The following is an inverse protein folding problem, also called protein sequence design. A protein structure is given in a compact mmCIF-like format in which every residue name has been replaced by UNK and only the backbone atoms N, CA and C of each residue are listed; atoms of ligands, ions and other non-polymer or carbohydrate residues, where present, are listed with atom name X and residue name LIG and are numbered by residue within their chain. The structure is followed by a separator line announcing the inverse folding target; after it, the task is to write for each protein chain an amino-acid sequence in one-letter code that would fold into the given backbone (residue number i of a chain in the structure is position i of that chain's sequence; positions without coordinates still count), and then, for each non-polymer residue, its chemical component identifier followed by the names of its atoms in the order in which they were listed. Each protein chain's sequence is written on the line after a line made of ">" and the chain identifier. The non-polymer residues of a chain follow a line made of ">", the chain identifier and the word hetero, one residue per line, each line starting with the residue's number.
data_IF_769839715741
#
_entry.id   IF_769839715741
#
_cell.length_a   1.000
_cell.length_b   1.000
_cell.length_c   1.000
_cell.angle_alpha   90.00
_cell.angle_beta   90.00
_cell.angle_gamma   90.00
#
_symmetry.space_group_name_H-M   'P 1'
#
loop_
_entity.id
_entity.type
_entity.pdbx_description
1 polymer ?
#
# COMPACT_ATOMS: atom_id res chain seq x y z
N UNK A 1 19.04 -6.65 -13.06
CA UNK A 1 17.47 -5.92 -13.78
C UNK A 1 17.24 -6.57 -11.59
N UNK A 2 16.23 -5.88 -11.65
CA UNK A 2 15.60 -5.73 -9.89
C UNK A 2 15.06 -7.23 -10.31
N UNK A 3 14.68 -8.16 -9.44
CA UNK A 3 14.11 -9.12 -9.51
C UNK A 3 12.66 -9.15 -9.25
N UNK A 4 11.78 -9.85 -9.75
CA UNK A 4 10.15 -9.65 -9.56
C UNK A 4 9.47 -10.31 -8.49
N UNK A 5 8.96 -9.20 -7.20
CA UNK A 5 8.91 -9.56 -5.87
C UNK A 5 7.63 -10.00 -5.77
N UNK A 6 6.60 -9.74 -6.68
CA UNK A 6 4.89 -9.99 -6.86
C UNK A 6 4.43 -10.00 -8.28
N UNK A 7 3.59 -10.82 -8.47
CA UNK A 7 3.22 -11.36 -9.98
C UNK A 7 1.57 -11.80 -9.23
N UNK A 8 0.86 -11.09 -9.80
CA UNK A 8 -0.56 -11.72 -9.81
C UNK A 8 -0.74 -11.56 -11.21
N UNK A 9 -1.53 -13.30 -11.24
CA UNK A 9 -1.72 -12.96 -12.50
C UNK A 9 -3.49 -14.00 -12.65
N UNK A 10 -3.96 -12.97 -13.91
CA UNK A 10 -5.53 -13.00 -14.12
C UNK A 10 -6.24 -13.67 -13.11
N UNK A 11 -6.19 -12.74 -12.51
CA UNK A 11 -7.04 -13.18 -11.20
C UNK A 11 -8.68 -12.69 -11.17
N UNK A 12 -9.78 -13.66 -10.81
CA UNK A 12 -10.75 -13.07 -10.90
C UNK A 12 -11.33 -13.15 -9.45
N UNK A 13 -12.20 -12.20 -8.67
CA UNK A 13 -12.40 -12.20 -7.41
C UNK A 13 -13.99 -11.84 -7.28
N UNK A 14 -14.43 -12.73 -6.38
CA UNK A 14 -15.93 -12.28 -5.98
C UNK A 14 -16.44 -12.51 -4.88
N UNK A 15 -17.35 -10.84 -4.27
CA UNK A 15 -18.17 -10.82 -3.28
C UNK A 15 -19.46 -11.98 -3.17
N UNK A 16 -19.75 -12.75 -2.62
CA UNK A 16 -20.54 -13.67 -3.41
C UNK A 16 -20.99 -14.48 -4.47
N UNK A 17 -21.86 -13.76 -4.87
CA UNK A 17 -21.96 -13.31 -6.67
C UNK A 17 -21.52 -12.22 -7.51
N UNK A 18 -21.34 -11.71 -6.67
CA UNK A 18 -20.85 -10.44 -7.60
C UNK A 18 -19.18 -10.30 -7.92
N UNK A 19 -18.70 -10.20 -8.55
CA UNK A 19 -17.72 -10.28 -9.40
C UNK A 19 -17.38 -8.74 -9.73
N UNK A 20 -15.87 -8.80 -8.57
CA UNK A 20 -15.44 -7.20 -8.75
C UNK A 20 -14.12 -7.39 -9.40
N UNK A 21 -13.14 -8.08 -9.45
CA UNK A 21 -11.77 -8.18 -10.27
C UNK A 21 -12.52 -9.49 -11.59
N UNK A 22 -11.87 -9.15 -13.14
CA UNK A 22 -11.44 -9.62 -13.97
C UNK A 22 -10.50 -10.02 -14.78
N UNK A 23 -9.95 -11.38 -14.20
CA UNK A 23 -8.57 -11.46 -14.93
C UNK A 23 -7.32 -10.41 -14.32
N UNK A 24 -7.59 -9.54 -13.46
CA UNK A 24 -6.53 -8.51 -13.38
C UNK A 24 -5.46 -9.00 -13.06
N UNK A 25 -3.76 -8.61 -13.73
CA UNK A 25 -3.05 -8.71 -13.67
C UNK A 25 -1.86 -7.60 -13.43
N UNK A 26 -0.72 -8.19 -12.66
CA UNK A 26 0.42 -6.56 -12.33
C UNK A 26 1.55 -7.56 -11.93
N UNK A 27 2.57 -7.02 -12.04
CA UNK A 27 3.84 -6.95 -11.23
C UNK A 27 4.76 -6.01 -10.36
N UNK A 28 4.81 -6.33 -9.86
CA UNK A 28 5.81 -5.43 -8.37
C UNK A 28 7.10 -5.88 -8.51
N UNK A 29 8.30 -5.39 -9.06
CA UNK A 29 9.76 -5.04 -8.87
C UNK A 29 10.13 -5.12 -7.98
N UNK A 30 11.47 -5.52 -6.75
CA UNK A 30 11.82 -5.08 -6.15
C UNK A 30 12.46 -3.28 -5.88
N UNK A 31 12.35 -2.85 -4.83
CA UNK A 31 12.78 -1.83 -5.12
C UNK A 31 12.17 -0.37 -5.64
N UNK A 32 10.54 -0.86 -6.49
CA UNK A 32 9.94 0.20 -7.17
C UNK A 32 8.75 0.61 -6.68
N UNK A 33 8.37 1.88 -6.53
CA UNK A 33 7.16 2.66 -6.07
C UNK A 33 6.18 1.77 -7.37
N UNK A 34 5.40 0.83 -7.61
CA UNK A 34 3.60 1.01 -8.21
C UNK A 34 3.08 1.43 -7.90
N UNK A 35 2.22 2.20 -8.98
CA UNK A 35 0.98 3.08 -8.44
C UNK A 35 -0.36 1.83 -9.12
N UNK A 36 -1.37 1.81 -8.23
CA UNK A 36 -2.40 1.11 -9.38
C UNK A 36 -3.78 1.87 -8.68
N UNK A 37 -4.38 2.37 -9.98
CA UNK A 37 -5.24 4.01 -10.06
C UNK A 37 -5.99 3.78 -11.05
N UNK A 38 -7.42 4.47 -10.12
CA UNK A 38 -8.45 4.12 -10.75
C UNK A 38 -9.44 5.29 -10.02
N UNK A 39 -10.95 4.91 -10.59
CA UNK A 39 -12.44 5.51 -9.96
C UNK A 39 -12.38 5.03 -8.21
N UNK A 40 -13.41 5.25 -7.89
CA UNK A 40 -14.28 4.80 -6.87
C UNK A 40 -14.80 3.13 -7.24
N UNK A 41 -14.75 1.91 -6.53
CA UNK A 41 -15.23 1.07 -7.23
C UNK A 41 -14.88 0.24 -8.22
N UNK A 42 -13.47 0.93 -8.81
CA UNK A 42 -12.82 0.06 -10.05
C UNK A 42 -11.79 -0.87 -9.50
N UNK A 43 -12.26 -1.55 -8.41
CA UNK A 43 -11.41 -2.68 -7.90
C UNK A 43 -10.38 -2.78 -6.78
N UNK A 44 -9.67 -1.57 -6.86
CA UNK A 44 -8.26 -1.24 -6.34
C UNK A 44 -8.26 -1.86 -4.80
N UNK A 45 -8.81 -1.87 -3.95
CA UNK A 45 -9.09 -2.40 -2.47
C UNK A 45 -9.34 -3.59 -2.77
N UNK A 46 -9.91 -4.56 -3.70
CA UNK A 46 -9.95 -5.38 -3.89
C UNK A 46 -8.91 -6.39 -4.23
N UNK A 47 -8.01 -5.49 -4.69
CA UNK A 47 -6.64 -6.49 -5.88
C UNK A 47 -6.37 -6.58 -4.20
N UNK A 48 -5.51 -5.42 -3.54
CA UNK A 48 -4.84 -5.38 -2.31
C UNK A 48 -5.45 -6.34 -1.35
N UNK A 49 -6.75 -6.44 -1.07
CA UNK A 49 -7.11 -7.51 -0.14
C UNK A 49 -6.84 -8.92 -0.67
N UNK A 50 -6.81 -9.13 -1.32
CA UNK A 50 -6.20 -10.40 -2.22
C UNK A 50 -5.00 -10.59 -2.34
N UNK A 51 -4.29 -9.72 -2.87
CA UNK A 51 -2.44 -9.89 -2.22
C UNK A 51 -2.47 -10.01 -1.22
N UNK A 52 -2.88 -9.28 0.16
CA UNK A 52 -2.38 -9.51 1.72
C UNK A 52 -3.15 -10.99 1.80
N UNK A 53 -3.82 -11.19 1.11
CA UNK A 53 -4.79 -12.81 1.74
C UNK A 53 -6.17 -12.75 2.63
N UNK A 54 -6.22 -11.35 2.75
CA UNK A 54 -7.98 -11.38 3.08
C UNK A 54 -8.88 -11.91 2.42
N UNK A 55 -8.68 -11.58 0.82
CA UNK A 55 -9.66 -12.50 0.19
C UNK A 55 -8.76 -13.18 -0.75
N UNK A 56 -9.65 -14.09 -1.25
CA UNK A 56 -9.28 -15.13 -1.85
C UNK A 56 -9.91 -15.42 -3.79
N UNK A 57 -8.72 -15.42 -4.94
CA UNK A 57 -9.13 -15.28 -5.83
C UNK A 57 -9.78 -16.77 -6.15
N UNK A 58 -11.25 -16.68 -7.38
CA UNK A 58 -12.00 -17.81 -7.58
C UNK A 58 -10.64 -18.36 -8.96
N UNK A 59 -10.36 -17.59 -9.31
CA UNK A 59 -9.58 -18.05 -10.90
C UNK A 59 -7.66 -17.37 -10.61
N UNK A 60 -7.04 -17.62 -11.48
CA UNK A 60 -5.76 -16.73 -11.15
C UNK A 60 -4.93 -17.08 -10.11
N UNK A 61 -3.97 -16.72 -9.48
CA UNK A 61 -2.78 -17.26 -8.91
C UNK A 61 -2.22 -15.55 -8.22
N UNK A 62 -1.39 -15.75 -7.17
CA UNK A 62 -0.50 -14.64 -6.54
C UNK A 62 0.87 -14.90 -6.45
N UNK A 63 1.72 -15.12 -6.71
CA UNK A 63 3.00 -15.33 -6.94
C UNK A 63 3.74 -14.22 -6.03
N UNK A 64 4.67 -14.74 -4.94
CA UNK A 64 5.78 -14.21 -4.16
C UNK A 64 6.69 -14.94 -4.24
N UNK A 65 8.07 -14.10 -5.30
CA UNK A 65 9.30 -14.14 -5.01
C UNK A 65 9.72 -15.96 -6.15
N UNK A 66 8.42 -15.83 -6.95
CA UNK A 66 7.97 -17.20 -7.90
C UNK A 66 7.65 -18.31 -6.86
N UNK A 67 7.29 -18.30 -5.28
CA UNK A 67 6.19 -19.15 -5.29
C UNK A 67 4.98 -18.54 -5.26
N UNK A 68 4.11 -19.85 -5.33
CA UNK A 68 2.59 -19.41 -5.80
C UNK A 68 1.80 -19.50 -3.88
N UNK A 69 1.52 -18.43 -3.95
CA UNK A 69 0.78 -17.86 -2.33
C UNK A 69 -0.54 -17.90 -2.56
N UNK A 70 -0.94 -18.34 -2.97
CA UNK A 70 -2.60 -17.96 -3.55
C UNK A 70 -3.65 -18.15 -2.66
N UNK A 71 -2.86 -19.65 -1.84
CA UNK A 71 -3.51 -20.73 -0.58
C UNK A 71 -3.26 -19.86 0.55
N UNK A 72 -2.05 -19.33 0.62
CA UNK A 72 -1.17 -18.86 2.29
C UNK A 72 -2.13 -17.99 2.43
N UNK A 73 -2.38 -18.13 3.71
CA UNK A 73 -3.37 -17.56 4.76
C UNK A 73 -2.91 -15.34 4.92
N UNK A 74 -3.08 -14.82 5.28
CA UNK A 74 -2.62 -13.51 5.24
C UNK A 74 -2.08 -13.00 6.82
N UNK A 75 -1.56 -13.44 7.57
CA UNK A 75 -0.77 -13.90 8.45
C UNK A 75 0.44 -14.25 8.43
N UNK A 76 0.06 -15.34 7.52
CA UNK A 76 1.64 -15.74 7.07
C UNK A 76 2.40 -14.99 5.82
N UNK A 77 1.22 -14.46 5.02
CA UNK A 77 2.07 -13.32 4.35
C UNK A 77 2.49 -12.18 4.65
N UNK A 78 2.57 -12.12 6.09
CA UNK A 78 2.95 -10.78 6.89
C UNK A 78 3.83 -11.14 7.34
N UNK A 79 4.37 -12.36 7.47
CA UNK A 79 5.17 -13.04 7.88
C UNK A 79 6.82 -12.81 6.49
N UNK A 80 6.28 -13.24 5.31
CA UNK A 80 6.77 -13.09 4.35
C UNK A 80 7.03 -11.68 3.67
N UNK A 81 6.96 -10.34 4.48
CA UNK A 81 7.11 -9.16 4.17
C UNK A 81 5.95 -8.41 3.76
N UNK A 82 4.64 -9.00 2.95
CA UNK A 82 3.47 -8.43 2.69
C UNK A 82 3.04 -7.73 3.69
N UNK A 83 2.81 -6.66 3.49
CA UNK A 83 2.34 -5.45 4.61
C UNK A 83 1.31 -4.21 3.81
N UNK A 84 0.04 -4.72 4.81
CA UNK A 84 -0.94 -4.00 4.09
C UNK A 84 -1.91 -2.67 4.71
N UNK A 85 -1.49 -1.25 4.86
CA UNK A 85 -1.99 -0.49 5.43
C UNK A 85 -3.64 -0.21 4.68
N UNK A 86 -4.97 -0.24 5.23
CA UNK A 86 -6.02 -0.58 4.68
C UNK A 86 -6.30 0.84 4.74
N UNK A 87 -7.47 1.30 3.75
CA UNK A 87 -8.23 2.44 3.72
C UNK A 87 -9.05 2.49 5.44
N UNK A 88 -9.49 3.75 5.82
CA UNK A 88 -9.41 4.36 7.91
C UNK A 88 -8.61 3.92 8.97
N UNK A 89 -7.34 3.68 8.18
CA UNK A 89 -6.25 3.51 9.26
C UNK A 89 -5.90 2.45 9.88
N UNK A 90 -7.36 1.78 10.29
CA UNK A 90 -6.92 0.58 11.47
C UNK A 90 -6.03 1.08 12.66
N UNK A 91 -5.84 1.98 13.34
CA UNK A 91 -4.92 2.52 14.65
C UNK A 91 -6.36 1.58 15.74
N UNK A 92 -5.68 1.07 16.86
CA UNK A 92 -6.63 1.24 18.11
C UNK A 92 -6.25 2.98 18.96
N UNK A 93 -7.21 3.20 18.79
CA UNK A 93 -7.82 4.20 18.91
C UNK A 93 -7.42 4.78 21.04
N UNK A 94 -7.77 3.51 21.65
CA UNK A 94 -7.96 3.85 23.31
C UNK A 94 -6.23 3.19 23.46
N UNK A 95 -5.37 2.81 22.80
CA UNK A 95 -3.73 2.54 22.82
C UNK A 95 -2.85 4.37 22.30
N UNK A 96 -2.26 3.72 23.45
CA UNK A 96 -1.19 4.86 22.98
C UNK A 96 -0.63 4.98 21.18
N UNK A 97 0.08 6.18 21.25
CA UNK A 97 1.32 6.09 19.60
C UNK A 97 2.21 4.90 20.10
N UNK A 98 2.96 4.88 21.10
CA UNK A 98 3.71 3.77 21.44
C UNK A 98 3.17 2.25 21.49
N UNK A 99 2.30 2.25 21.97
CA UNK A 99 1.55 0.38 22.44
C UNK A 99 0.95 0.39 20.84
N UNK A 100 0.53 1.34 20.09
CA UNK A 100 0.14 0.91 19.12
C UNK A 100 1.33 0.69 18.30
N UNK A 101 2.64 1.18 18.26
CA UNK A 101 4.09 0.70 17.24
C UNK A 101 4.20 -0.45 18.13
N UNK A 102 4.30 -1.21 19.47
CA UNK A 102 4.72 -2.24 20.12
C UNK A 102 3.24 -3.59 19.57
N UNK A 103 2.30 -3.29 19.64
CA UNK A 103 1.42 -3.87 18.78
C UNK A 103 1.51 -4.81 17.44
N UNK A 104 2.18 -3.52 16.58
CA UNK A 104 2.21 -4.10 15.30
C UNK A 104 3.41 -5.03 15.05
N UNK A 105 4.42 -5.16 16.21
CA UNK A 105 5.69 -5.51 16.14
C UNK A 105 5.36 -7.08 16.34
N UNK A 106 4.09 -7.96 15.97
CA UNK A 106 3.39 -8.99 16.23
C UNK A 106 4.67 -10.69 15.52
N UNK A 107 4.99 -9.95 14.25
CA UNK A 107 6.03 -10.78 13.36
C UNK A 107 7.11 -11.13 13.97
N UNK A 108 7.95 -12.63 13.73
CA UNK A 108 9.32 -12.70 14.51
C UNK A 108 10.21 -11.25 13.99
N UNK A 109 10.63 -11.43 12.92
CA UNK A 109 11.35 -9.99 12.12
C UNK A 109 10.74 -8.70 12.79
N UNK A 110 9.88 -8.58 12.83
CA UNK A 110 9.17 -7.18 13.77
C UNK A 110 10.18 -7.32 15.30
N UNK A 111 9.80 -8.11 15.91
CA UNK A 111 10.18 -8.47 17.05
C UNK A 111 11.63 -8.56 17.44
N UNK A 112 12.34 -8.86 16.66
CA UNK A 112 14.17 -9.05 16.63
C UNK A 112 14.59 -7.87 16.13
N UNK A 113 14.22 -6.83 15.60
CA UNK A 113 14.48 -5.75 15.03
C UNK A 113 13.70 -4.47 16.02
N UNK A 114 13.32 -4.23 16.97
CA UNK A 114 11.88 -3.59 17.24
C UNK A 114 12.49 -2.25 17.24
N UNK A 115 13.41 -2.01 18.15
CA UNK A 115 13.99 -1.00 18.78
C UNK A 115 14.36 0.25 17.34
N UNK A 116 15.81 -0.57 16.51
CA UNK A 116 15.53 -0.27 15.28
C UNK A 116 14.65 1.00 14.05
N UNK A 117 13.22 -0.18 14.36
CA UNK A 117 12.35 0.26 13.08
C UNK A 117 11.65 1.40 14.41
N UNK A 118 11.52 0.98 14.81
CA UNK A 118 11.59 2.06 16.28
C UNK A 118 12.08 3.59 16.03
N UNK A 119 12.78 3.77 15.72
CA UNK A 119 14.05 4.95 15.56
C UNK A 119 13.57 5.28 14.68
N UNK A 120 13.74 4.22 13.16
CA UNK A 120 13.48 4.76 11.76
C UNK A 120 11.95 5.17 12.16
N UNK A 121 11.20 4.81 12.37
CA UNK A 121 9.86 5.25 12.58
C UNK A 121 9.99 6.95 13.23
N UNK A 122 10.33 6.91 14.16
CA UNK A 122 10.59 8.60 14.93
C UNK A 122 11.58 9.24 14.01
N UNK A 123 12.34 8.86 13.50
CA UNK A 123 12.93 10.09 12.31
C UNK A 123 11.98 10.21 11.25
N UNK A 124 11.34 9.23 10.53
CA UNK A 124 10.40 9.51 9.65
C UNK A 124 9.15 10.78 10.05
N UNK A 125 8.81 10.34 11.42
CA UNK A 125 7.04 10.77 12.11
C UNK A 125 7.74 11.66 13.46
N UNK A 126 8.46 12.78 13.29
CA UNK A 126 9.16 13.29 14.55
C UNK A 126 7.86 13.62 15.64
N UNK A 127 6.08 13.89 15.27
CA UNK A 127 5.29 14.19 15.55
C UNK A 127 5.08 12.97 16.62
N UNK A 128 5.06 11.42 16.27
CA UNK A 128 4.69 10.47 16.89
C UNK A 128 5.48 10.56 18.05
N UNK A 129 7.06 10.85 18.01
CA UNK A 129 8.36 10.39 19.26
C UNK A 129 7.43 11.62 20.20
N UNK A 130 7.29 12.96 20.04
CA UNK A 130 7.08 14.09 20.89
C UNK A 130 5.58 13.44 21.75
N UNK A 131 4.99 12.56 20.91
CA UNK A 131 3.37 12.21 21.33
C UNK A 131 3.19 11.09 21.44
N UNK A 132 4.18 10.28 21.70
CA UNK A 132 4.18 8.65 22.26
C UNK A 132 3.80 8.34 23.62
N UNK A 133 2.84 8.94 24.45
CA UNK A 133 2.39 8.69 25.67
C UNK A 133 0.79 8.88 25.03
N UNK A 134 0.63 9.96 24.30
CA UNK A 134 -0.97 10.40 23.82
C UNK A 134 -1.61 8.72 23.16
N UNK A 135 -2.51 8.93 23.70
CA UNK A 135 -4.17 7.80 22.80
C UNK A 135 -4.02 8.36 21.74
N UNK A 136 -4.15 7.24 20.59
CA UNK A 136 -4.01 7.66 19.02
C UNK A 136 -5.30 7.92 18.98
N UNK A 137 -6.45 7.62 19.36
CA UNK A 137 -7.92 8.22 18.96
C UNK A 137 -7.76 9.81 19.01
N UNK A 138 -6.84 10.66 20.21
CA UNK A 138 -6.78 11.94 20.38
C UNK A 138 -5.96 12.89 19.37
N UNK A 139 -5.72 12.00 18.59
CA UNK A 139 -5.00 12.74 17.32
C UNK A 139 -5.43 13.19 16.14
N UNK A 140 -4.84 14.56 15.34
CA UNK A 140 -5.80 14.64 14.50
C UNK A 140 -5.63 13.71 13.10
N UNK A 141 -6.17 13.51 12.32
CA UNK A 141 -6.34 12.60 11.35
C UNK A 141 -5.43 12.37 10.37
N UNK A 142 -4.56 12.88 10.22
CA UNK A 142 -3.01 12.93 9.39
C UNK A 142 -2.33 12.46 10.40
N UNK A 143 -2.24 12.79 11.71
CA UNK A 143 -1.32 12.29 12.72
C UNK A 143 -1.58 10.46 12.88
N UNK A 144 -3.02 10.27 12.75
CA UNK A 144 -3.32 8.93 12.88
C UNK A 144 -2.85 8.05 11.55
N UNK A 145 -3.22 9.21 10.51
CA UNK A 145 -2.74 8.39 8.78
C UNK A 145 -1.17 8.12 9.21
N UNK A 146 0.03 8.85 10.06
CA UNK A 146 1.31 8.78 10.18
C UNK A 146 1.14 7.37 10.76
N UNK A 147 0.49 7.50 11.45
CA UNK A 147 0.12 6.08 12.71
C UNK A 147 0.53 4.77 12.20
N UNK A 148 -0.50 5.05 11.21
CA UNK A 148 -0.89 3.63 10.34
C UNK A 148 0.19 3.63 9.81
N UNK A 149 0.66 4.19 8.94
CA UNK A 149 1.93 4.20 8.30
C UNK A 149 3.44 3.46 8.95
N UNK A 150 3.31 4.18 10.18
CA UNK A 150 4.26 3.74 11.37
C UNK A 150 4.69 2.27 11.29
N UNK A 151 3.06 2.22 11.96
CA UNK A 151 3.01 0.76 12.33
C UNK A 151 2.94 -0.13 11.51
N UNK A 152 2.67 -0.45 9.69
CA UNK A 152 3.55 -1.21 9.13
C UNK A 152 5.27 -0.78 9.05
N UNK A 153 5.74 -0.08 9.02
CA UNK A 153 6.83 -0.07 9.07
C UNK A 153 7.66 -0.92 10.35
N UNK A 154 6.97 -0.61 11.29
CA UNK A 154 7.53 -1.41 12.48
C UNK A 154 7.54 -3.04 11.88
N UNK A 155 6.54 -3.69 11.17
CA UNK A 155 6.35 -5.01 10.53
C UNK A 155 7.90 -5.01 9.48
N UNK A 156 8.39 -4.37 9.45
CA UNK A 156 9.91 -4.40 8.40
C UNK A 156 9.25 -4.71 6.84
N UNK A 157 8.30 -4.01 6.54
CA UNK A 157 8.10 -4.59 5.13
C UNK A 157 8.97 -5.00 4.04
N UNK A 158 8.79 -5.92 3.38
CA UNK A 158 9.27 -5.94 1.56
C UNK A 158 8.33 -5.50 0.76
N UNK A 159 7.03 -5.42 0.23
CA UNK A 159 6.31 -4.26 0.19
C UNK A 159 5.53 -4.21 0.88
N UNK A 160 5.57 -2.34 1.03
CA UNK A 160 4.43 -2.07 1.47
C UNK A 160 3.20 -2.08 0.76
N UNK A 161 2.05 -2.08 0.75
CA UNK A 161 0.82 -2.10 0.37
C UNK A 161 0.12 -0.62 0.86
N UNK A 162 -0.50 0.90 0.37
CA UNK A 162 -1.11 1.48 0.63
C UNK A 162 -2.15 1.64 0.13
N UNK A 163 -3.54 1.51 0.82
CA UNK A 163 -4.67 1.67 0.51
C UNK A 163 -5.02 2.84 0.64
N UNK A 164 -5.48 4.15 -0.26
CA UNK A 164 -5.63 5.64 -0.53
C UNK A 164 -5.24 6.02 1.02
N UNK A 165 -3.98 6.26 0.70
CA UNK A 165 -3.03 7.08 2.00
C UNK A 165 -3.38 8.57 2.49
N UNK A 166 -4.20 8.99 1.14
CA UNK A 166 -4.37 10.32 1.09
C UNK A 166 -5.39 10.63 1.26
N UNK A 167 -6.76 9.64 1.72
CA UNK A 167 -8.60 10.23 1.43
C UNK A 167 -8.45 10.82 2.77
N UNK A 168 -9.29 11.80 2.41
CA UNK A 168 -9.54 12.91 3.92
C UNK A 168 -8.77 13.78 4.55
N UNK A 169 -7.57 13.99 3.67
CA UNK A 169 -6.66 14.17 4.60
C UNK A 169 -6.34 15.61 3.46
N UNK A 170 -5.82 16.98 4.59
CA UNK A 170 -5.47 18.19 3.97
C UNK A 170 -5.02 18.29 2.25
N UNK A 171 -5.00 19.20 1.52
CA UNK A 171 -4.06 18.60 0.19
C UNK A 171 -2.71 18.92 0.85
N UNK A 172 -1.79 19.82 1.15
CA UNK A 172 -0.37 19.75 1.59
C UNK A 172 -0.52 17.96 2.70
N UNK A 173 -1.16 17.61 3.58
CA UNK A 173 -0.78 16.41 4.03
C UNK A 173 -1.05 14.95 3.04
N UNK A 174 -1.48 15.56 2.14
CA UNK A 174 -2.21 14.25 0.86
C UNK A 174 -0.89 14.35 0.46
N UNK A 175 -0.26 15.08 0.22
CA UNK A 175 0.81 15.35 -1.04
C UNK A 175 2.04 14.45 -0.12
N UNK A 176 2.23 14.96 1.15
CA UNK A 176 2.95 14.44 2.25
C UNK A 176 3.14 13.25 2.17
N UNK A 177 1.84 12.52 2.64
CA UNK A 177 1.87 10.92 2.51
C UNK A 177 2.10 10.63 1.38
N UNK A 178 1.44 10.57 -0.23
CA UNK A 178 2.28 10.24 -1.41
C UNK A 178 3.38 10.22 -1.34
N UNK A 179 3.74 11.47 -1.33
CA UNK A 179 5.48 11.53 -1.16
C UNK A 179 6.10 10.72 -0.34
N UNK A 180 5.87 10.00 0.69
CA UNK A 180 6.69 9.29 1.51
C UNK A 180 6.63 7.69 0.63
N UNK A 181 5.87 7.42 0.18
CA UNK A 181 5.92 6.22 -1.10
C UNK A 181 7.19 6.12 -1.31
N UNK A 182 7.52 7.34 -1.91
CA UNK A 182 8.87 7.43 -2.83
C UNK A 182 10.23 7.67 -2.02
N UNK A 183 10.29 8.01 -0.87
CA UNK A 183 11.05 8.56 -0.10
C UNK A 183 11.09 7.08 0.94
N UNK A 184 10.31 5.89 0.83
CA UNK A 184 10.42 4.70 1.72
C UNK A 184 11.21 4.15 0.68
N UNK A 185 11.04 3.92 -0.88
CA UNK A 185 11.81 3.26 -1.39
C UNK A 185 13.32 4.23 -1.82
N UNK A 186 13.68 5.49 -1.58
CA UNK A 186 14.84 5.74 -1.93
C UNK A 186 15.75 6.07 -0.97
N UNK A 187 14.96 6.11 0.33
CA UNK A 187 15.92 5.95 1.38
C UNK A 187 15.96 4.97 2.65
N UNK A 188 15.21 4.08 2.17
CA UNK A 188 15.19 2.89 2.85
C UNK A 188 15.36 1.31 2.44
N UNK A 189 14.89 1.52 0.73
CA UNK A 189 14.83 0.46 0.37
C UNK A 189 13.67 -0.81 -0.11
N UNK A 190 12.41 0.27 0.52
CA UNK A 190 10.63 -0.39 0.57
C UNK A 190 10.41 -0.55 -0.35
N UNK A 191 9.97 -1.80 -1.12
CA UNK A 191 9.26 -1.82 -2.37
C UNK A 191 7.57 -1.24 -1.57
N UNK A 192 6.79 -0.35 -2.39
CA UNK A 192 5.57 0.11 -2.26
C UNK A 192 4.49 -0.32 -3.60
N UNK A 193 3.40 -0.64 -3.29
CA UNK A 193 2.61 -0.66 -4.14
C UNK A 193 1.63 0.73 -3.25
N UNK A 194 1.36 1.28 -4.36
CA UNK A 194 0.35 2.50 -3.99
C UNK A 194 -0.88 2.64 -4.42
N UNK A 195 -2.23 2.55 -4.01
CA UNK A 195 -3.50 2.62 -4.58
C UNK A 195 -3.81 4.17 -4.52
N UNK A 196 -4.52 4.54 -5.30
CA UNK A 196 -4.86 5.87 -5.25
C UNK A 196 -5.84 6.28 -5.87
N UNK A 197 -6.57 7.01 -5.47
CA UNK A 197 -7.81 7.78 -6.95
C UNK A 197 -7.37 9.21 -7.71
N UNK A 198 -6.22 9.82 -6.70
CA UNK A 198 -5.62 10.90 -7.48
C UNK A 198 -4.34 10.50 -8.44
N UNK A 199 -4.72 10.13 -9.46
CA UNK A 199 -3.91 9.51 -11.13
C UNK A 199 -2.68 10.53 -10.89
N UNK A 200 -2.95 11.90 -10.54
CA UNK A 200 -1.40 12.93 -11.42
C UNK A 200 -0.96 12.87 -10.32
N UNK A 201 -1.13 13.06 -8.53
CA UNK A 201 -0.11 12.70 -7.54
C UNK A 201 0.55 11.22 -7.62
N UNK A 202 -0.33 10.43 -7.77
CA UNK A 202 -0.06 9.16 -8.00
C UNK A 202 1.60 8.57 -9.30
N UNK A 203 1.13 9.34 -10.52
CA UNK A 203 2.07 9.14 -11.44
C UNK A 203 3.51 9.95 -11.28
N UNK A 204 3.97 11.12 -10.06
CA UNK A 204 4.90 11.94 -9.84
C UNK A 204 5.21 11.31 -8.89
N UNK A 205 4.92 10.10 -8.75
CA UNK A 205 6.44 9.98 -7.35
C UNK A 205 6.25 7.94 -7.70
N UNK A 206 5.59 7.37 -8.59
CA UNK A 206 5.73 6.08 -9.28
C UNK A 206 6.82 5.53 -10.40
N UNK A 207 7.11 5.26 -10.18
CA UNK A 207 8.25 4.33 -11.35
C UNK A 207 7.32 3.64 -12.59
N UNK A 208 6.33 2.62 -12.40
CA UNK A 208 5.33 2.25 -13.13
C UNK A 208 3.83 2.56 -12.42
N UNK A 209 2.88 2.11 -13.29
CA UNK A 209 1.06 2.45 -12.89
C UNK A 209 0.29 1.31 -13.68
N UNK A 210 -0.59 0.72 -13.28
CA UNK A 210 -1.68 -0.02 -13.66
C UNK A 210 -3.14 1.44 -13.48
N UNK A 211 -3.58 1.18 -14.52
CA UNK A 211 -4.72 2.06 -14.47
C UNK A 211 -6.11 0.72 -14.32
N UNK A 212 -7.02 0.76 -13.49
CA UNK A 212 -7.59 -0.21 -13.01
C UNK A 212 -9.44 0.34 -13.25
N UNK A 213 -9.85 -0.06 -14.09
CA UNK A 213 -11.55 0.44 -14.84
C UNK A 213 -12.64 -0.79 -14.43
N UNK A 214 -13.21 -1.03 -13.58
CA UNK A 214 -14.43 -1.80 -13.11
C UNK A 214 -13.92 -2.91 -13.24
N UNK A 215 -13.12 -3.01 -12.36
CA UNK A 215 -12.08 -4.37 -12.36
C UNK A 215 -11.26 -4.67 -12.96
N UNK A 216 -11.23 -4.29 -14.37
CA UNK A 216 -10.35 -4.32 -15.05
C UNK A 216 -8.71 -3.54 -15.24
N UNK A 217 -7.02 -4.17 -15.71
CA UNK A 217 -6.52 -3.37 -16.03
C UNK A 217 -6.57 -2.81 -17.44
N UNK A 218 -6.85 -1.47 -17.73
CA UNK A 218 -7.04 -0.98 -18.74
C UNK A 218 -5.61 -0.37 -19.67
N UNK A 219 -5.07 -0.22 -18.73
CA UNK A 219 -3.53 0.52 -19.26
C UNK A 219 -2.77 0.27 -18.20
N UNK A 220 -1.45 -0.01 -18.44
CA UNK A 220 -0.21 -0.17 -17.87
C UNK A 220 1.09 0.39 -18.60
N UNK A 221 2.12 0.66 -17.72
CA UNK A 221 3.26 0.73 -18.36
C UNK A 221 4.26 2.21 -17.22
N UNK A 222 5.62 2.64 -17.94
CA UNK A 222 6.18 3.72 -17.23
C UNK A 222 5.49 4.72 -16.82
N UNK A 223 5.22 5.45 -15.45
CA UNK A 223 4.41 6.10 -15.24
C UNK A 223 4.55 7.58 -15.83
N UNK A 224 5.93 7.98 -16.37
CA UNK A 224 6.11 9.16 -16.78
C UNK A 224 5.92 8.99 -18.45
N UNK A 225 5.13 8.04 -18.93
CA UNK A 225 4.53 7.91 -20.08
C UNK A 225 3.28 7.85 -20.01
N UNK A 226 2.81 7.10 -19.11
CA UNK A 226 1.25 7.17 -18.68
C UNK A 226 0.96 8.67 -18.34
N UNK A 227 1.94 9.71 -17.76
CA UNK A 227 1.29 10.82 -17.62
C UNK A 227 1.30 11.88 -19.06
N UNK A 228 1.97 11.35 -20.06
CA UNK A 228 1.81 11.82 -21.28
C UNK A 228 0.24 11.74 -22.02
N UNK A 229 -0.28 10.29 -21.85
CA UNK A 229 -0.68 9.54 -22.91
C UNK A 229 -1.90 10.50 -23.17
N UNK A 230 -2.65 10.68 -23.86
CA UNK A 230 -3.86 11.85 -24.42
C UNK A 230 -5.15 11.14 -23.68
N UNK A 231 -5.24 9.40 -23.55
CA UNK A 231 -6.34 9.26 -23.20
C UNK A 231 -6.82 9.47 -21.17
N UNK A 232 -5.29 9.18 -20.58
CA UNK A 232 -5.22 9.31 -19.31
C UNK A 232 -5.40 10.55 -19.12
N UNK A 233 -4.80 11.48 -19.91
CA UNK A 233 -4.64 13.45 -19.43
C UNK A 233 -6.11 13.62 -19.85
N UNK A 234 -6.97 13.01 -20.78
CA UNK A 234 -8.54 13.53 -20.83
C UNK A 234 -9.29 12.65 -19.68
N UNK A 235 -9.27 11.67 -19.65
CA UNK A 235 -9.80 10.89 -18.20
C UNK A 235 -9.76 11.49 -16.43
N UNK A 236 -8.31 11.58 -16.27
CA UNK A 236 -8.14 11.49 -15.32
C UNK A 236 -7.19 13.03 -14.92
N UNK A 237 -6.95 13.77 -15.70
CA UNK A 237 -5.92 15.13 -15.86
C UNK A 237 -6.65 16.15 -15.73
N UNK A 238 -7.71 16.04 -16.42
CA UNK A 238 -8.57 16.95 -17.06
C UNK A 238 -7.95 18.25 -17.58
N UNK A 239 -7.03 17.63 -18.44
CA UNK A 239 -6.07 18.55 -19.37
C UNK A 239 -6.23 17.89 -21.07
#
# INVERSE_FOLDING_TARGET
>A
MAGRLLSVENIDVYYGEFQALFGVSLEVYEGEVVALVGANGAGKTTTLKTISGLLRPRRGRIVWEGQDITSVPAYQRAELGIVHVPEGRGIFPYLTVYENLVVAAYTRRARERFEESLEMVYELFPRLRERKRQLAGTMSGGEQQMLAIARALIQRPRLLMLDEPSLGLAPKLAREVVYLARRLRDEYGITVLLVEQNVRLSLKVADRAYVLETGRVVREGPAGELEKDPEIRRAYLGI
#
